data_IF_795807218794
#
_entry.id   IF_795807218794
#
_cell.length_a   1.000
_cell.length_b   1.000
_cell.length_c   1.000
_cell.angle_alpha   90.00
_cell.angle_beta   90.00
_cell.angle_gamma   90.00
#
_symmetry.space_group_name_H-M   'P 1'
#
loop_
_entity.id
_entity.type
_entity.pdbx_description
1 polymer ?
#
# COMPACT_ATOMS: atom_id res chain seq x y z
N UNK A 1 -4.86 2.44 11.29
CA UNK A 1 -5.45 3.07 10.83
C UNK A 1 -5.39 3.36 9.63
N UNK A 2 -6.63 2.66 8.26
CA UNK A 2 -6.70 3.17 7.26
C UNK A 2 -7.23 4.85 7.38
N UNK A 3 -6.84 5.13 6.11
CA UNK A 3 -7.78 6.82 5.27
C UNK A 3 -9.03 5.98 5.60
N UNK A 4 -10.34 7.66 6.16
CA UNK A 4 -11.46 7.01 5.53
C UNK A 4 -11.32 7.77 4.21
N UNK A 5 -12.45 7.34 3.16
CA UNK A 5 -13.14 7.83 1.93
C UNK A 5 -13.01 9.43 1.86
N UNK A 6 -13.20 10.10 3.07
CA UNK A 6 -13.62 11.37 2.97
C UNK A 6 -12.03 12.13 3.19
N UNK A 7 -11.27 11.43 3.59
CA UNK A 7 -9.76 11.73 3.99
C UNK A 7 -9.14 11.89 2.59
N UNK A 8 -9.86 10.55 1.92
CA UNK A 8 -8.65 10.37 0.72
C UNK A 8 -9.44 11.41 -0.36
N UNK A 9 -10.63 11.74 -0.11
CA UNK A 9 -11.42 12.80 -1.08
C UNK A 9 -10.76 13.96 -1.25
N UNK A 10 -10.30 14.48 0.33
CA UNK A 10 -9.84 15.94 0.51
C UNK A 10 -8.25 15.74 -0.06
N UNK A 11 -7.52 14.90 0.35
CA UNK A 11 -6.28 14.72 -0.24
C UNK A 11 -5.71 14.69 -2.06
N UNK A 12 -7.40 14.00 -2.42
CA UNK A 12 -6.82 14.27 -3.82
C UNK A 12 -7.09 15.65 -4.14
N UNK A 13 -8.58 15.92 -3.57
CA UNK A 13 -8.94 17.72 -4.35
C UNK A 13 -7.69 18.28 -4.74
N UNK A 14 -6.69 18.00 -2.91
CA UNK A 14 -5.37 19.33 -2.77
C UNK A 14 -4.56 19.24 -3.42
N UNK A 15 -4.46 17.75 -3.69
CA UNK A 15 -3.67 17.49 -5.08
C UNK A 15 -3.79 17.38 -6.48
N UNK A 16 -4.97 18.04 -6.51
CA UNK A 16 -5.59 18.31 -8.32
C UNK A 16 -5.69 16.70 -8.91
N UNK A 17 -6.06 15.62 -8.02
CA UNK A 17 -6.15 14.37 -8.49
C UNK A 17 -7.75 13.92 -8.49
N UNK A 18 -8.01 12.87 -9.12
CA UNK A 18 -9.15 12.01 -8.71
C UNK A 18 -9.47 11.44 -7.50
N UNK A 19 -9.64 11.14 -6.86
CA UNK A 19 -9.66 9.86 -5.60
C UNK A 19 -8.67 9.16 -6.08
N UNK A 20 -9.15 8.50 -7.28
CA UNK A 20 -8.59 7.08 -7.60
C UNK A 20 -7.30 7.04 -8.22
N UNK A 21 -6.71 7.89 -8.65
CA UNK A 21 -5.18 8.51 -9.55
C UNK A 21 -4.77 9.21 -8.03
N UNK A 22 -5.14 9.87 -6.67
CA UNK A 22 -4.56 9.60 -5.28
C UNK A 22 -4.23 8.46 -4.99
N UNK A 23 -5.57 7.47 -4.66
CA UNK A 23 -4.93 6.09 -4.05
C UNK A 23 -3.76 5.48 -4.95
N UNK A 24 -3.83 5.59 -6.41
CA UNK A 24 -2.86 4.61 -6.93
C UNK A 24 -1.30 4.88 -6.63
N UNK A 25 -1.25 6.67 -6.33
CA UNK A 25 -0.30 7.19 -6.20
C UNK A 25 0.58 7.00 -5.08
N UNK A 26 -0.46 6.88 -3.86
CA UNK A 26 0.26 6.59 -2.92
C UNK A 26 0.15 5.24 -2.91
N UNK A 27 -0.28 4.20 -3.59
CA UNK A 27 0.23 2.40 -3.41
C UNK A 27 1.23 2.08 -4.23
N UNK A 28 1.60 3.10 -5.23
CA UNK A 28 3.45 3.01 -5.79
C UNK A 28 4.53 3.41 -4.93
N UNK A 29 3.87 4.97 -4.06
CA UNK A 29 5.15 5.43 -3.21
C UNK A 29 5.22 4.32 -2.11
N UNK A 30 3.79 3.58 -1.67
CA UNK A 30 4.24 2.71 -0.44
C UNK A 30 4.36 1.38 -0.85
N UNK A 31 4.64 0.80 -2.24
CA UNK A 31 5.67 -0.34 -2.77
C UNK A 31 6.75 0.56 -2.97
N UNK A 32 7.25 0.79 -3.75
CA UNK A 32 9.00 1.47 -3.67
C UNK A 32 9.69 1.77 -2.06
N UNK A 33 8.66 2.39 -1.65
CA UNK A 33 9.12 2.46 0.03
C UNK A 33 9.76 1.26 0.70
N UNK A 34 8.49 0.45 0.45
CA UNK A 34 8.71 -0.87 1.16
C UNK A 34 10.18 -1.52 0.66
N UNK A 35 10.53 -1.27 -0.57
CA UNK A 35 11.40 -2.34 -1.64
C UNK A 35 12.94 -1.52 -0.74
N UNK A 36 12.82 -0.50 -0.77
CA UNK A 36 14.14 0.70 0.24
C UNK A 36 14.07 -0.08 1.80
N UNK A 37 12.96 -0.50 2.69
CA UNK A 37 13.09 -0.52 3.51
C UNK A 37 13.11 -1.73 3.98
N UNK A 38 12.55 -3.20 3.64
CA UNK A 38 12.76 -3.95 3.98
C UNK A 38 13.95 -5.07 3.24
N UNK A 39 14.46 -5.70 4.38
CA UNK A 39 15.64 -6.24 3.70
C UNK A 39 15.03 -7.42 2.67
N UNK A 40 14.23 -8.54 3.29
CA UNK A 40 13.71 -9.47 2.67
C UNK A 40 13.01 -9.34 0.94
N UNK A 41 12.85 -7.92 0.69
CA UNK A 41 12.66 -7.17 -0.52
C UNK A 41 14.07 -7.12 -1.53
N UNK A 42 14.85 -7.38 -0.64
CA UNK A 42 16.32 -7.24 -1.44
C UNK A 42 16.61 -7.97 -2.55
N UNK A 43 16.68 -7.25 -3.99
CA UNK A 43 17.02 -8.43 -5.05
C UNK A 43 16.04 -9.07 -5.61
N UNK A 44 15.04 -8.65 -5.50
CA UNK A 44 13.65 -9.43 -6.06
C UNK A 44 13.64 -8.81 -7.59
N UNK A 45 12.64 -9.26 -8.76
CA UNK A 45 12.23 -8.82 -9.66
C UNK A 45 10.94 -8.44 -9.06
N UNK A 46 10.60 -7.73 -10.04
CA UNK A 46 9.27 -6.50 -9.79
C UNK A 46 8.16 -8.05 -9.73
N UNK A 47 7.94 -9.09 -10.52
CA UNK A 47 6.96 -10.12 -9.50
C UNK A 47 7.30 -11.17 -8.86
N UNK A 48 8.22 -10.83 -8.51
CA UNK A 48 8.60 -12.05 -7.01
C UNK A 48 8.15 -10.83 -6.03
N UNK A 49 8.42 -9.70 -5.97
CA UNK A 49 8.06 -8.33 -5.11
C UNK A 49 6.91 -8.53 -4.81
N UNK A 50 6.28 -7.91 -6.43
CA UNK A 50 4.24 -8.01 -6.01
C UNK A 50 3.51 -9.22 -5.52
N UNK A 51 4.17 -10.73 -5.32
CA UNK A 51 3.90 -11.51 -4.92
C UNK A 51 3.74 -11.92 -3.25
N UNK A 52 4.63 -11.44 -2.98
CA UNK A 52 5.62 -11.44 -1.47
C UNK A 52 4.54 -10.37 -0.65
N UNK A 53 4.42 -9.03 -2.00
CA UNK A 53 3.75 -8.14 -0.48
C UNK A 53 2.22 -8.24 -0.61
N UNK A 54 1.61 -8.75 -1.82
CA UNK A 54 0.27 -9.56 -1.53
C UNK A 54 0.09 -10.38 -0.21
N UNK A 55 1.12 -11.31 -0.42
CA UNK A 55 1.05 -12.50 0.83
C UNK A 55 1.01 -11.65 2.12
N UNK A 56 2.33 -10.79 2.21
CA UNK A 56 2.51 -9.94 3.47
C UNK A 56 0.98 -9.23 3.58
N UNK A 57 -0.30 -8.52 2.93
CA UNK A 57 -1.24 -7.56 3.53
C UNK A 57 -1.84 -8.91 3.66
N UNK A 58 -1.73 -10.28 2.97
CA UNK A 58 -3.23 -10.83 3.19
C UNK A 58 -2.61 -11.20 5.04
N UNK A 59 -1.56 -11.58 5.25
CA UNK A 59 -1.49 -12.14 6.19
C UNK A 59 -1.36 -11.29 7.44
N UNK A 60 -1.17 -10.04 7.14
CA UNK A 60 -1.55 -8.80 8.20
C UNK A 60 -2.99 -8.49 8.39
N UNK A 61 -4.00 -8.72 7.37
CA UNK A 61 -5.62 -8.92 7.63
C UNK A 61 -6.19 -10.40 8.08
N UNK A 62 -5.29 -11.34 7.99
CA UNK A 62 -6.38 -12.62 9.27
C UNK A 62 -5.65 -12.11 10.12
N UNK A 63 -4.11 -11.34 10.83
CA UNK A 63 -3.73 -11.30 12.16
C UNK A 63 -5.18 -10.25 12.45
N UNK A 64 -5.37 -9.40 12.05
CA UNK A 64 -6.50 -8.92 12.74
C UNK A 64 -7.62 -8.80 13.12
N UNK A 65 -8.23 -9.86 11.95
CA UNK A 65 -9.35 -10.57 12.09
C UNK A 65 -9.30 -11.65 13.21
N UNK A 66 -8.57 -11.76 13.47
CA UNK A 66 -7.90 -13.13 14.74
C UNK A 66 -7.91 -12.43 15.89
N UNK A 67 -7.71 -10.83 15.92
CA UNK A 67 -7.33 -10.07 17.20
C UNK A 67 -8.92 -9.28 18.06
N UNK A 68 -9.38 -9.23 16.90
CA UNK A 68 -11.45 -8.83 16.72
C UNK A 68 -12.50 -10.13 17.42
#
# INVERSE_FOLDING_TARGET
MLMSEDEVRQQARKAGMTPREYCLREISEWKEMLHTVSDDYGGLDDDEFDELVEKEIDSFRAEQESED
#
